data_IF_084885969117
#
_entry.id   IF_084885969117
#
_cell.length_a   1.000
_cell.length_b   1.000
_cell.length_c   1.000
_cell.angle_alpha   90.00
_cell.angle_beta   90.00
_cell.angle_gamma   90.00
#
_symmetry.space_group_name_H-M   'P 1'
#
loop_
_entity.id
_entity.type
_entity.pdbx_description
1 polymer ?
#
# COMPACT_ATOMS: atom_id res chain seq x y z
N UNK A 1 -15.40 -13.34 4.52
CA UNK A 1 -15.53 -12.07 3.25
C UNK A 1 -15.64 -12.44 1.92
N UNK A 2 -16.97 -12.42 1.05
CA UNK A 2 -17.06 -12.62 0.01
C UNK A 2 -16.37 -11.74 -0.90
N UNK A 3 -16.42 -12.81 -1.99
CA UNK A 3 -16.22 -12.12 -2.97
C UNK A 3 -15.53 -10.77 -3.37
N UNK A 4 -14.35 -10.66 -3.05
CA UNK A 4 -13.54 -9.17 -3.05
C UNK A 4 -12.77 -9.63 -4.65
N UNK A 5 -13.43 -8.60 -5.12
CA UNK A 5 -12.44 -8.36 -6.85
C UNK A 5 -11.39 -7.50 -6.63
N UNK A 6 -10.08 -8.18 -6.71
CA UNK A 6 -8.78 -7.23 -6.85
C UNK A 6 -8.28 -7.10 -8.35
N UNK A 7 -8.10 -6.01 -8.76
CA UNK A 7 -7.88 -5.31 -10.45
C UNK A 7 -7.23 -4.30 -10.17
N UNK A 8 -6.46 -3.98 -11.45
CA UNK A 8 -5.71 -2.66 -11.46
C UNK A 8 -6.67 -1.48 -10.94
N UNK A 9 -6.29 -0.77 -10.68
CA UNK A 9 -6.81 0.90 -10.64
C UNK A 9 -6.74 1.38 -11.68
N UNK A 10 -7.41 2.27 -12.35
CA UNK A 10 -7.49 3.00 -13.60
C UNK A 10 -8.05 4.38 -13.14
N UNK A 11 -7.69 5.42 -14.01
CA UNK A 11 -8.03 6.85 -14.10
C UNK A 11 -9.94 7.08 -13.13
N UNK A 12 -10.80 6.19 -13.86
CA UNK A 12 -11.87 5.93 -13.29
C UNK A 12 -12.04 6.10 -12.20
N UNK A 13 -11.65 5.06 -11.56
CA UNK A 13 -11.29 4.62 -10.29
C UNK A 13 -11.52 6.13 -9.23
N UNK A 14 -10.66 6.96 -9.56
CA UNK A 14 -10.29 8.13 -9.11
C UNK A 14 -11.18 9.05 -7.82
N UNK A 15 -12.32 9.28 -8.60
CA UNK A 15 -13.25 9.69 -7.59
C UNK A 15 -13.52 8.92 -6.15
N UNK A 16 -13.75 7.52 -6.29
CA UNK A 16 -14.31 7.01 -5.28
C UNK A 16 -12.69 6.86 -4.46
N UNK A 17 -11.59 6.41 -4.78
CA UNK A 17 -10.28 6.98 -4.59
C UNK A 17 -10.21 7.69 -3.47
N UNK A 18 -10.05 9.23 -3.83
CA UNK A 18 -10.03 10.31 -3.29
C UNK A 18 -10.93 10.58 -1.87
N UNK A 19 -12.00 9.84 -2.07
CA UNK A 19 -12.97 9.55 -0.79
C UNK A 19 -12.89 8.83 -0.17
N UNK A 20 -12.10 8.04 -0.55
CA UNK A 20 -11.63 7.01 1.03
C UNK A 20 -10.47 7.56 1.46
N UNK A 21 -9.25 8.03 0.71
CA UNK A 21 -7.99 9.00 1.08
C UNK A 21 -8.33 9.92 1.51
N UNK A 22 -9.69 10.94 1.64
CA UNK A 22 -9.98 12.01 2.73
C UNK A 22 -10.66 11.54 3.80
N UNK A 23 -10.76 10.17 3.81
CA UNK A 23 -11.73 9.61 5.30
C UNK A 23 -10.36 8.52 5.73
N UNK A 24 -9.66 8.26 5.35
CA UNK A 24 -8.47 7.44 6.00
C UNK A 24 -7.45 8.31 6.55
N UNK A 25 -7.19 9.60 6.28
CA UNK A 25 -5.82 9.81 6.28
C UNK A 25 -6.36 11.46 6.64
N UNK A 26 -5.20 11.78 8.00
CA UNK A 26 -5.41 13.26 7.94
C UNK A 26 -4.83 14.15 6.77
N UNK A 27 -3.64 13.36 6.20
CA UNK A 27 -2.62 14.29 5.34
C UNK A 27 -2.80 13.77 3.73
N UNK A 28 -4.16 13.55 3.46
CA UNK A 28 -4.41 12.76 2.48
C UNK A 28 -3.73 13.33 1.17
N UNK A 29 -3.46 12.64 -0.30
CA UNK A 29 -3.05 12.46 -1.07
C UNK A 29 -3.92 13.60 -1.64
N UNK A 30 -3.25 14.45 -3.12
CA UNK A 30 -3.79 15.20 -3.93
C UNK A 30 -4.03 14.49 -5.15
N UNK A 31 -5.35 14.68 -5.55
CA UNK A 31 -5.68 13.92 -7.17
C UNK A 31 -4.36 13.97 -7.87
N UNK A 32 -3.73 14.72 -8.18
CA UNK A 32 -2.64 14.90 -8.94
C UNK A 32 -0.88 13.49 -8.31
N UNK A 33 -1.10 13.78 -7.29
CA UNK A 33 -0.24 12.82 -6.75
C UNK A 33 -0.80 11.44 -7.60
N UNK A 34 -2.15 11.04 -7.11
CA UNK A 34 -2.62 9.59 -7.50
C UNK A 34 -2.41 9.71 -9.36
N UNK A 35 -2.53 10.35 -9.89
CA UNK A 35 -2.40 11.06 -11.39
C UNK A 35 -1.17 10.19 -11.96
N UNK A 36 0.22 11.17 -11.32
CA UNK A 36 0.99 10.91 -11.61
C UNK A 36 1.64 9.52 -11.16
N UNK A 37 1.29 9.03 -10.34
CA UNK A 37 1.84 7.38 -10.14
C UNK A 37 0.93 6.60 -10.84
N UNK A 38 -0.15 6.28 -11.26
CA UNK A 38 -0.59 5.38 -12.48
C UNK A 38 -0.36 5.88 -13.75
N UNK A 39 0.52 7.07 -14.02
CA UNK A 39 0.74 7.12 -15.41
C UNK A 39 2.31 6.46 -15.62
N UNK A 40 2.74 5.98 -14.13
CA UNK A 40 4.27 5.06 -14.34
C UNK A 40 4.13 4.36 -14.83
N UNK A 41 4.90 3.44 -15.63
CA UNK A 41 5.20 2.09 -16.41
C UNK A 41 4.69 1.16 -15.56
N UNK A 42 6.03 1.60 -14.23
CA UNK A 42 6.63 0.21 -13.64
C UNK A 42 5.93 0.31 -12.86
N UNK A 43 4.79 0.96 -12.42
CA UNK A 43 4.24 0.58 -10.96
C UNK A 43 2.98 -0.38 -10.85
N UNK A 44 2.56 -1.02 -9.93
CA UNK A 44 1.27 -1.52 -9.62
C UNK A 44 0.77 -0.97 -8.69
N UNK A 45 -0.69 -0.29 -9.12
CA UNK A 45 -1.63 0.28 -8.59
C UNK A 45 -2.65 -1.17 -8.70
N UNK A 46 -3.82 -1.30 -7.33
CA UNK A 46 -4.45 -2.22 -7.00
C UNK A 46 -5.94 -1.64 -6.55
N UNK A 47 -7.10 -1.89 -6.83
CA UNK A 47 -8.58 -2.04 -6.39
C UNK A 47 -9.09 -2.73 -5.56
N UNK A 48 -9.03 -2.94 -4.32
CA UNK A 48 -10.22 -3.88 -4.22
C UNK A 48 -11.78 -3.31 -4.45
N UNK A 49 -12.48 -4.15 -4.85
CA UNK A 49 -13.87 -4.30 -4.83
C UNK A 49 -14.89 -5.25 -4.44
N UNK A 50 -16.03 -4.34 -3.66
CA UNK A 50 -17.26 -5.33 -3.15
C UNK A 50 -18.35 -4.93 -3.95
N UNK A 51 -18.97 -5.65 -4.22
CA UNK A 51 -20.05 -5.57 -5.09
C UNK A 51 -20.01 -4.36 -6.23
N UNK A 52 -18.77 -3.90 -6.48
CA UNK A 52 -18.31 -3.10 -7.76
C UNK A 52 -18.17 -1.69 -7.14
N UNK A 53 -18.30 -1.42 -5.93
CA UNK A 53 -17.65 -0.53 -5.04
C UNK A 53 -16.01 -0.53 -3.98
N UNK A 54 -15.23 0.34 -4.79
CA UNK A 54 -14.41 0.26 -4.33
C UNK A 54 -14.43 0.20 -2.93
N UNK A 55 -13.60 -0.75 -2.30
CA UNK A 55 -13.31 -0.63 -0.56
C UNK A 55 -12.14 -0.60 -0.12
N UNK A 56 -10.90 -0.17 -1.09
CA UNK A 56 -9.46 -0.42 -0.72
C UNK A 56 -8.51 -0.35 -1.88
N UNK A 57 -7.34 -0.08 -1.76
CA UNK A 57 -6.78 0.38 -2.98
C UNK A 57 -5.03 0.30 -2.18
N UNK A 58 -4.20 -0.21 -3.30
CA UNK A 58 -2.76 0.25 -3.24
C UNK A 58 -2.04 0.80 -4.10
N UNK A 59 -0.82 1.46 -3.66
CA UNK A 59 -0.34 2.10 -4.58
C UNK A 59 1.35 1.78 -4.37
N UNK A 60 2.39 1.10 -5.55
CA UNK A 60 3.29 0.20 -4.92
C UNK A 60 3.91 0.98 -6.60
N UNK A 61 5.21 1.54 -6.40
CA UNK A 61 6.01 2.21 -7.45
C UNK A 61 7.44 1.33 -7.78
N UNK A 62 7.85 1.53 -8.69
CA UNK A 62 9.35 0.75 -8.73
C UNK A 62 10.33 2.02 -8.99
N UNK A 63 11.77 1.86 -8.47
CA UNK A 63 12.71 2.71 -8.43
C UNK A 63 13.57 1.95 -8.17
N UNK A 64 14.18 1.97 -9.36
CA UNK A 64 15.39 1.40 -9.66
C UNK A 64 14.97 -0.03 -10.00
N UNK A 65 15.95 -0.88 -8.27
CA UNK A 65 15.45 -2.27 -8.40
C UNK A 65 15.01 -2.61 -6.97
N UNK A 66 13.95 -1.01 -6.43
CA UNK A 66 13.31 -1.48 -5.29
C UNK A 66 11.56 -1.11 -5.48
N UNK A 67 10.92 -1.92 -4.78
CA UNK A 67 9.51 -1.85 -4.57
C UNK A 67 9.57 -0.75 -3.68
N UNK A 68 8.63 0.38 -3.88
CA UNK A 68 8.52 1.23 -2.79
C UNK A 68 6.64 1.15 -2.89
N UNK A 69 5.92 0.93 -1.49
CA UNK A 69 4.94 0.70 -1.59
C UNK A 69 4.35 1.85 -0.44
N UNK A 70 3.67 2.86 -1.15
CA UNK A 70 3.58 4.15 -1.57
C UNK A 70 2.39 4.61 -0.45
N UNK A 71 1.48 3.81 -0.98
CA UNK A 71 -0.06 3.70 -0.45
C UNK A 71 -0.58 2.60 -0.02
N UNK A 72 -1.51 1.92 1.12
CA UNK A 72 -2.54 1.18 1.19
C UNK A 72 -3.76 1.53 1.91
N UNK A 73 -4.43 1.92 1.42
CA UNK A 73 -5.96 2.06 2.28
C UNK A 73 -7.00 1.29 2.04
N UNK A 74 -8.10 1.57 3.41
CA UNK A 74 -9.38 0.29 3.51
C UNK A 74 -10.30 1.54 3.88
N UNK A 75 -11.44 1.67 3.00
CA UNK A 75 -12.61 2.35 3.57
C UNK A 75 -12.46 1.96 5.10
N UNK A 76 -12.71 3.11 5.84
CA UNK A 76 -12.80 3.10 7.40
C UNK A 76 -13.82 2.13 8.10
N UNK A 77 -15.38 2.29 7.39
CA UNK A 77 -16.17 1.11 7.50
C UNK A 77 -15.82 0.04 7.39
N UNK A 78 -14.72 -0.44 6.64
CA UNK A 78 -14.55 -1.38 6.10
C UNK A 78 -12.89 -2.54 6.57
N UNK A 79 -12.63 -1.69 7.41
CA UNK A 79 -11.15 -1.95 8.22
C UNK A 79 -11.56 -3.42 9.04
N UNK A 80 -10.43 -4.00 9.18
CA UNK A 80 -10.32 -5.09 9.62
C UNK A 80 -11.25 -6.57 9.50
N UNK A 81 -11.28 -6.38 7.88
CA UNK A 81 -11.89 -7.56 7.62
C UNK A 81 -11.05 -8.41 5.94
N UNK A 82 -9.43 -8.08 6.43
CA UNK A 82 -8.67 -8.81 5.38
C UNK A 82 -8.63 -7.75 4.22
N UNK A 83 -9.13 -6.73 4.23
CA UNK A 83 -9.10 -5.95 2.49
C UNK A 83 -7.49 -5.45 2.67
N UNK A 84 -6.69 -5.26 3.29
CA UNK A 84 -5.55 -4.76 3.11
C UNK A 84 -4.85 -5.91 3.12
N UNK A 85 -4.97 -7.68 3.21
CA UNK A 85 -4.01 -8.18 3.33
C UNK A 85 -4.34 -8.79 1.89
N UNK A 86 -6.04 -8.51 1.57
CA UNK A 86 -6.00 -9.59 0.09
C UNK A 86 -5.28 -8.67 -0.99
N UNK A 87 -5.25 -7.30 -0.79
CA UNK A 87 -4.34 -6.59 -2.09
C UNK A 87 -3.04 -6.92 -1.86
N UNK A 88 -2.15 -6.82 -0.08
CA UNK A 88 -0.83 -7.22 -0.48
C UNK A 88 -0.50 -8.26 -0.78
N UNK A 89 -1.30 -9.23 -0.87
CA UNK A 89 -0.98 -11.00 -1.14
C UNK A 89 -0.63 -10.72 -2.57
N UNK A 90 -1.99 -9.73 -2.91
CA UNK A 90 -2.04 -9.87 -4.98
C UNK A 90 -0.83 -8.98 -5.38
N UNK A 91 -0.44 -8.05 -4.65
CA UNK A 91 0.86 -7.48 -5.13
C UNK A 91 1.97 -8.37 -4.94
N UNK A 92 2.36 -9.02 -3.86
CA UNK A 92 3.20 -10.03 -3.89
C UNK A 92 3.43 -10.99 -4.84
N UNK A 93 2.09 -11.61 -5.21
CA UNK A 93 1.85 -12.48 -6.35
C UNK A 93 2.31 -12.26 -7.84
N UNK A 94 2.14 -10.56 -7.98
CA UNK A 94 2.69 -10.33 -9.30
C UNK A 94 3.86 -9.32 -8.90
N UNK A 95 4.55 -9.47 -8.11
CA UNK A 95 5.93 -9.05 -8.15
C UNK A 95 6.44 -9.48 -7.84
N UNK A 96 6.64 -10.44 -6.63
CA UNK A 96 7.78 -11.38 -6.19
C UNK A 96 8.50 -12.12 -7.11
N UNK A 97 9.78 -11.96 -6.68
CA UNK A 97 10.77 -12.63 -7.93
C UNK A 97 12.05 -12.96 -7.02
N UNK A 98 13.03 -13.88 -6.94
CA UNK A 98 14.13 -13.69 -6.22
C UNK A 98 14.63 -12.14 -6.38
N UNK A 99 15.24 -12.22 -5.06
CA UNK A 99 16.14 -11.24 -4.58
C UNK A 99 14.97 -9.19 -4.53
N UNK A 100 13.95 -9.74 -4.85
CA UNK A 100 13.35 -8.45 -4.83
C UNK A 100 13.29 -7.70 -3.42
N UNK A 101 12.84 -6.39 -3.69
CA UNK A 101 13.16 -5.88 -2.03
C UNK A 101 11.91 -4.71 -1.94
N UNK A 102 11.21 -5.03 -1.20
CA UNK A 102 10.09 -3.53 -0.95
C UNK A 102 10.51 -3.11 0.23
N UNK A 103 10.08 -1.48 0.31
CA UNK A 103 10.15 -0.78 1.36
C UNK A 103 9.01 -0.01 1.60
N UNK A 104 8.91 0.46 2.79
CA UNK A 104 7.65 1.54 3.26
C UNK A 104 7.97 2.38 4.31
N UNK A 105 8.02 3.58 4.12
CA UNK A 105 7.28 4.58 5.11
C UNK A 105 5.77 4.07 6.05
N UNK A 106 5.99 4.32 7.33
CA UNK A 106 4.47 4.29 8.26
C UNK A 106 4.97 4.43 9.47
N UNK A 107 3.68 5.74 9.85
CA UNK A 107 3.67 6.08 11.39
C UNK A 107 4.22 5.04 12.12
N UNK A 108 5.04 6.06 13.42
CA UNK A 108 5.33 4.99 14.34
C UNK A 108 4.20 4.65 15.24
N UNK A 109 3.16 5.57 15.30
CA UNK A 109 1.99 4.95 16.04
C UNK A 109 1.01 4.31 15.26
N UNK A 110 1.26 3.73 14.32
CA UNK A 110 0.11 3.16 13.31
C UNK A 110 0.51 1.50 13.75
N UNK A 111 0.31 0.93 14.79
CA UNK A 111 0.52 -0.37 15.28
C UNK A 111 -0.15 -1.27 14.42
N UNK A 112 -1.34 -1.21 14.02
CA UNK A 112 -1.67 -2.56 13.04
C UNK A 112 -1.43 -2.30 12.16
N UNK A 113 -1.33 -1.29 11.31
CA UNK A 113 0.05 -1.47 10.09
C UNK A 113 0.98 -1.98 9.93
N UNK A 114 1.81 -1.44 10.95
CA UNK A 114 3.10 -2.12 11.52
C UNK A 114 3.08 -3.54 11.64
N UNK A 115 1.87 -3.99 12.16
CA UNK A 115 1.76 -5.47 12.42
C UNK A 115 1.38 -6.25 11.36
N UNK A 116 0.57 -5.67 10.53
CA UNK A 116 0.61 -6.02 9.10
C UNK A 116 1.69 -6.44 8.32
N UNK A 117 2.27 -5.29 7.93
CA UNK A 117 3.41 -5.40 7.33
C UNK A 117 4.30 -6.33 7.92
N UNK A 118 4.57 -6.62 8.94
CA UNK A 118 5.38 -7.62 9.94
C UNK A 118 4.77 -9.10 9.61
N UNK A 119 3.44 -9.10 9.18
CA UNK A 119 3.16 -10.32 8.75
C UNK A 119 3.22 -10.88 7.39
N UNK A 120 3.61 -10.05 6.63
CA UNK A 120 4.25 -9.88 5.89
C UNK A 120 5.35 -10.33 5.42
N UNK A 121 6.34 -10.34 6.23
CA UNK A 121 7.61 -10.32 6.24
C UNK A 121 8.39 -9.05 6.40
N UNK A 122 7.87 -7.71 6.40
CA UNK A 122 8.31 -6.60 6.30
C UNK A 122 9.65 -6.44 8.22
N UNK A 123 10.51 -5.73 7.83
CA UNK A 123 10.87 -5.95 9.28
C UNK A 123 11.55 -3.98 9.44
N UNK A 124 11.43 -3.38 10.83
CA UNK A 124 12.03 -2.51 11.02
C UNK A 124 13.82 -2.09 10.53
N UNK A 125 13.77 -1.69 9.67
CA UNK A 125 15.65 -0.74 8.99
C UNK A 125 15.58 0.47 9.64
N UNK A 126 14.95 1.55 10.23
CA UNK A 126 15.39 2.98 10.64
C UNK A 126 14.00 3.84 10.86
N UNK A 127 14.69 5.08 11.47
CA UNK A 127 13.22 6.14 11.33
C UNK A 127 13.65 7.18 10.59
N UNK A 128 12.87 7.92 10.62
CA UNK A 128 12.88 8.83 9.32
C UNK A 128 12.36 10.02 10.44
N UNK A 129 12.95 11.45 10.83
CA UNK A 129 12.21 11.79 12.30
C UNK A 129 11.87 12.79 11.87
N UNK A 130 10.67 13.71 12.75
CA UNK A 130 9.36 14.45 11.92
C UNK A 130 9.06 14.15 10.58
N UNK A 131 9.05 13.17 9.49
CA UNK A 131 8.85 13.09 8.70
C UNK A 131 7.10 13.40 8.20
N UNK A 132 6.28 13.62 9.32
CA UNK A 132 5.17 13.78 8.45
C UNK A 132 4.60 15.28 9.17
N UNK A 133 4.24 15.95 8.30
CA UNK A 133 4.19 17.36 8.65
C UNK A 133 3.02 17.84 9.53
N UNK A 134 2.09 17.14 9.77
CA UNK A 134 0.73 17.46 10.08
C UNK A 134 1.34 17.50 11.96
N UNK A 135 1.77 16.41 12.30
CA UNK A 135 2.01 16.47 13.82
C UNK A 135 3.13 15.95 14.15
N UNK A 136 4.21 16.25 13.25
CA UNK A 136 5.96 15.58 13.61
C UNK A 136 6.44 14.35 13.70
N UNK A 137 5.47 13.83 13.54
CA UNK A 137 5.35 12.19 14.13
C UNK A 137 6.43 11.70 12.97
N UNK A 138 7.37 10.69 13.69
CA UNK A 138 8.51 9.71 13.12
C UNK A 138 7.47 9.17 11.81
N UNK A 139 8.20 9.01 11.18
CA UNK A 139 8.22 7.37 10.49
C UNK A 139 8.99 6.15 10.51
N UNK A 140 8.54 4.96 10.86
CA UNK A 140 9.30 3.97 10.78
C UNK A 140 9.11 3.34 9.49
N UNK A 141 10.31 2.96 9.35
CA UNK A 141 11.23 2.98 7.87
C UNK A 141 11.46 0.90 7.73
N UNK A 142 10.70 0.52 6.78
CA UNK A 142 10.33 -1.45 7.07
C UNK A 142 11.33 -1.66 5.82
N UNK A 143 11.30 -3.22 5.47
CA UNK A 143 11.65 -3.66 4.39
C UNK A 143 11.62 -4.82 4.39
N UNK A 144 11.12 -5.08 3.53
CA UNK A 144 10.56 -6.87 3.03
C UNK A 144 11.68 -7.40 1.72
N UNK A 145 12.75 -8.63 1.71
CA UNK A 145 13.34 -9.21 0.97
C UNK A 145 12.76 -10.60 0.50
N UNK A 146 12.52 -10.09 -0.87
CA UNK A 146 11.81 -11.90 -1.09
C UNK A 146 13.79 -12.64 -1.38
N UNK A 147 13.35 -13.98 -1.07
CA UNK A 147 14.91 -15.08 -0.75
C UNK A 147 15.42 -15.01 -2.11
N UNK A 148 16.39 -15.40 -1.77
CA UNK A 148 17.35 -15.73 -3.65
C UNK A 148 16.77 -16.76 -4.26
N UNK A 149 16.13 -17.80 -3.33
CA UNK A 149 15.59 -18.61 -4.54
C UNK A 149 14.34 -19.15 -3.82
N UNK A 150 13.52 -18.72 -4.68
CA UNK A 150 11.80 -18.85 -3.92
C UNK A 150 11.94 -20.38 -4.14
N UNK A 151 10.51 -20.38 -2.76
CA UNK A 151 10.83 -21.84 -2.30
C UNK A 151 9.53 -22.64 -3.18
N UNK A 152 9.49 -23.56 -3.34
CA UNK A 152 8.96 -24.16 -4.32
C UNK A 152 7.76 -24.79 -3.61
#
# INVERSE_FOLDING_TARGET
MNDLEIRTLTYADLPQVMAIERRAFPTPWSLAMFVLELSKPSGICLAALDEGAIVGYLVCSRYDTVWHLMNVAVEPARQRQGIASALLERLFGLADRPNEQYTLEVRTSNDDAIRLYERFGFRAAGRRRAYYHDNREDALIMWRKVPERATA
#
